data_IF_879046007294
#
_entry.id   IF_879046007294
#
_cell.length_a   1.000
_cell.length_b   1.000
_cell.length_c   1.000
_cell.angle_alpha   90.00
_cell.angle_beta   90.00
_cell.angle_gamma   90.00
#
_symmetry.space_group_name_H-M   'P 1'
#
loop_
_entity.id
_entity.type
_entity.pdbx_description
1 polymer ?
#
# COMPACT_ATOMS: atom_id res chain seq x y z
N UNK A 1 -11.64 29.87 24.60
CA UNK A 1 -12.50 31.18 24.60
C UNK A 1 -12.64 31.39 22.98
N UNK A 2 -13.95 31.29 22.65
CA UNK A 2 -14.21 32.18 21.16
C UNK A 2 -13.70 34.00 21.19
N UNK A 3 -12.52 33.70 20.82
CA UNK A 3 -11.77 35.43 20.28
C UNK A 3 -13.13 35.77 19.36
N UNK A 4 -14.00 36.29 19.47
CA UNK A 4 -15.08 37.05 18.42
C UNK A 4 -14.27 38.07 17.71
N UNK A 5 -14.52 38.07 16.61
CA UNK A 5 -14.07 39.43 15.57
C UNK A 5 -13.95 40.62 15.85
N UNK A 6 -15.28 41.12 17.04
CA UNK A 6 -14.62 42.43 17.90
C UNK A 6 -13.84 42.56 18.41
N UNK A 7 -13.40 40.95 19.60
CA UNK A 7 -12.31 41.24 20.47
C UNK A 7 -11.10 41.52 19.70
N UNK A 8 -10.79 41.39 18.70
CA UNK A 8 -9.67 41.27 17.59
C UNK A 8 -9.63 43.04 17.20
N UNK A 9 -10.29 43.72 17.13
CA UNK A 9 -10.60 44.88 16.21
C UNK A 9 -10.32 45.55 17.92
N UNK A 10 -10.74 45.71 19.71
CA UNK A 10 -10.71 45.86 20.82
C UNK A 10 -9.15 45.58 20.47
N UNK A 11 -8.26 45.13 20.34
CA UNK A 11 -7.27 44.66 20.74
C UNK A 11 -6.08 45.66 19.81
N UNK A 12 -6.74 45.22 18.30
CA UNK A 12 -5.75 46.71 17.65
C UNK A 12 -5.56 47.85 17.87
N UNK A 13 -6.71 48.20 18.03
CA UNK A 13 -7.31 49.55 18.25
C UNK A 13 -6.23 49.86 19.72
N UNK A 14 -6.25 49.08 21.20
CA UNK A 14 -5.64 49.46 21.75
C UNK A 14 -3.71 49.22 21.74
N UNK A 15 -3.42 48.28 21.02
CA UNK A 15 -1.63 47.90 20.76
C UNK A 15 -1.69 49.02 19.32
N UNK A 16 -2.80 49.61 18.71
CA UNK A 16 -1.88 51.12 18.15
C UNK A 16 -1.86 52.43 18.99
N UNK A 17 -2.92 52.04 20.23
CA UNK A 17 -2.62 53.54 21.29
C UNK A 17 -1.17 53.42 21.96
N UNK A 18 -1.12 52.09 22.29
CA UNK A 18 -0.09 52.19 23.49
C UNK A 18 1.26 51.90 22.19
N UNK A 19 1.32 51.94 21.00
CA UNK A 19 2.40 52.08 19.96
C UNK A 19 3.04 53.77 19.78
N UNK A 20 1.39 54.28 19.84
CA UNK A 20 1.21 55.76 19.47
C UNK A 20 1.85 56.81 20.89
N UNK A 21 1.28 55.95 21.63
CA UNK A 21 2.10 56.45 23.37
C UNK A 21 3.45 56.31 23.40
N UNK A 22 4.03 55.21 22.97
CA UNK A 22 5.34 54.70 22.95
C UNK A 22 5.83 56.03 22.42
N UNK A 23 5.38 56.01 20.93
CA UNK A 23 6.60 56.89 20.02
C UNK A 23 6.35 58.54 20.11
N UNK A 24 5.41 59.00 21.29
CA UNK A 24 5.24 60.13 21.30
C UNK A 24 4.50 60.66 20.46
N UNK A 25 3.61 60.20 19.29
CA UNK A 25 2.69 60.79 18.34
C UNK A 25 1.28 60.83 18.79
N UNK A 26 0.82 62.10 19.02
CA UNK A 26 0.00 62.78 19.27
C UNK A 26 -0.99 62.64 17.83
N UNK A 27 -2.41 62.80 18.21
CA UNK A 27 -3.21 63.16 17.01
C UNK A 27 -3.14 63.91 16.22
N UNK A 28 -2.55 65.17 16.21
CA UNK A 28 -2.07 66.13 15.18
C UNK A 28 -1.07 65.69 14.44
N UNK A 29 -0.01 65.00 14.75
CA UNK A 29 1.22 64.47 14.12
C UNK A 29 0.74 63.57 12.51
N UNK A 30 -0.64 63.59 12.07
CA UNK A 30 -0.97 62.44 10.80
C UNK A 30 -0.43 61.33 10.62
N UNK A 31 0.17 60.84 11.40
CA UNK A 31 1.00 60.09 11.09
C UNK A 31 0.43 58.41 10.66
N UNK A 32 0.18 57.60 9.84
CA UNK A 32 0.02 56.06 9.67
C UNK A 32 0.22 55.29 10.70
N UNK A 33 -0.68 54.34 10.97
CA UNK A 33 -0.46 53.45 12.10
C UNK A 33 0.90 52.38 11.62
N UNK A 34 0.98 52.10 10.35
CA UNK A 34 1.81 51.23 9.88
C UNK A 34 3.14 51.81 9.83
N UNK A 35 2.86 53.15 9.75
CA UNK A 35 4.42 54.07 10.15
C UNK A 35 4.88 54.13 11.68
N UNK A 36 3.78 54.04 12.40
CA UNK A 36 4.10 54.13 13.94
C UNK A 36 4.52 52.60 14.69
N UNK A 37 4.04 51.97 13.76
CA UNK A 37 4.52 50.39 14.18
C UNK A 37 5.84 50.41 13.63
N UNK A 38 6.26 50.75 12.38
CA UNK A 38 7.80 50.52 11.76
C UNK A 38 8.78 51.20 12.96
N UNK A 39 8.37 52.38 13.34
CA UNK A 39 9.26 52.99 14.28
C UNK A 39 9.31 52.21 15.26
N UNK A 40 8.54 52.06 16.22
CA UNK A 40 8.13 51.39 17.82
C UNK A 40 8.66 49.73 17.40
N UNK A 41 8.68 49.25 16.46
CA UNK A 41 8.91 47.57 16.23
C UNK A 41 10.07 47.26 15.19
N UNK A 42 10.29 48.32 14.37
CA UNK A 42 10.99 48.02 13.01
C UNK A 42 10.36 47.16 12.14
N UNK A 43 11.29 46.50 11.01
CA UNK A 43 10.87 45.46 10.29
C UNK A 43 10.16 44.20 10.47
N UNK A 44 10.78 44.05 12.12
CA UNK A 44 10.25 42.48 12.66
C UNK A 44 8.95 42.50 13.79
N UNK A 45 8.16 43.49 13.42
CA UNK A 45 7.09 42.98 14.51
C UNK A 45 6.01 42.85 13.57
N UNK A 46 5.84 41.52 14.11
CA UNK A 46 4.89 40.63 13.71
C UNK A 46 3.21 41.54 13.97
N UNK A 47 2.49 41.53 13.49
CA UNK A 47 1.35 42.00 13.80
C UNK A 47 0.46 41.06 14.78
N UNK A 48 -0.98 42.07 15.75
CA UNK A 48 -1.42 41.12 16.59
C UNK A 48 -2.28 39.99 16.25
N UNK A 49 -2.51 39.88 14.74
CA UNK A 49 -3.45 38.95 13.81
C UNK A 49 -2.60 37.40 13.93
N UNK A 50 -1.18 37.99 13.53
CA UNK A 50 -0.32 37.01 13.28
C UNK A 50 -0.25 36.21 14.67
N UNK A 51 0.20 37.02 15.66
CA UNK A 51 0.52 36.61 17.22
C UNK A 51 -0.60 35.44 17.93
N UNK A 52 -1.79 36.49 17.64
CA UNK A 52 -2.89 35.53 18.13
C UNK A 52 -3.29 34.14 17.13
N UNK A 53 -2.86 34.17 15.61
CA UNK A 53 -3.26 33.09 14.71
C UNK A 53 -2.02 31.89 15.44
N UNK A 54 -0.75 32.60 15.59
CA UNK A 54 0.33 31.38 16.02
C UNK A 54 -0.44 30.94 17.33
N UNK A 55 -0.66 31.77 18.53
CA UNK A 55 -0.94 30.99 19.49
C UNK A 55 -2.31 30.17 19.22
N UNK A 56 -3.51 30.26 18.33
CA UNK A 56 -4.57 29.60 18.05
C UNK A 56 -4.03 27.94 17.37
N UNK A 57 -2.93 28.27 16.46
CA UNK A 57 -1.98 26.98 15.89
C UNK A 57 -1.59 26.45 16.54
N UNK A 58 -0.84 26.79 17.86
CA UNK A 58 0.22 26.02 18.95
C UNK A 58 -0.77 25.36 19.85
N UNK A 59 -1.95 25.87 20.08
CA UNK A 59 -3.44 25.29 21.33
C UNK A 59 -4.26 24.51 20.38
N UNK A 60 -3.81 24.30 18.73
CA UNK A 60 -4.68 23.12 18.50
C UNK A 60 -3.49 21.90 18.15
N UNK A 61 -2.43 22.52 18.03
CA UNK A 61 -1.51 21.27 18.05
C UNK A 61 -1.72 20.85 19.28
N UNK A 62 -1.08 21.68 20.50
CA UNK A 62 -1.42 20.91 21.38
C UNK A 62 -2.97 19.94 21.96
N UNK A 63 -4.13 20.60 21.22
CA UNK A 63 -4.87 19.90 21.62
C UNK A 63 -5.12 18.51 21.38
N UNK A 64 -4.41 18.59 20.03
CA UNK A 64 -4.43 17.41 19.04
C UNK A 64 -3.31 16.07 19.65
N UNK A 65 -2.47 16.59 20.56
CA UNK A 65 -1.49 15.94 21.09
C UNK A 65 -2.37 15.41 22.24
N UNK A 66 -3.16 15.73 23.20
CA UNK A 66 -3.77 15.91 24.40
C UNK A 66 -4.29 14.09 24.36
N UNK A 67 -4.12 13.33 25.14
CA UNK A 67 -4.97 12.50 25.10
C UNK A 67 -6.37 12.52 25.51
N UNK A 68 -7.28 11.96 25.08
CA UNK A 68 -8.83 12.18 25.31
C UNK A 68 -9.27 12.62 26.58
N UNK A 69 -8.68 11.75 27.50
CA UNK A 69 -9.12 11.88 29.29
C UNK A 69 -9.22 13.42 29.87
N UNK A 70 -8.26 14.15 29.22
CA UNK A 70 -8.16 15.53 29.54
C UNK A 70 -9.07 16.64 28.80
N UNK A 71 -9.15 16.38 28.04
CA UNK A 71 -9.92 17.15 27.33
C UNK A 71 -11.08 17.72 27.72
N UNK A 72 -11.09 19.08 28.15
CA UNK A 72 -12.55 19.97 29.01
C UNK A 72 -13.73 19.22 28.21
N UNK A 73 -14.66 19.10 28.51
CA UNK A 73 -16.15 18.58 28.53
C UNK A 73 -16.62 20.01 27.71
N UNK A 74 -16.45 20.89 27.76
CA UNK A 74 -16.67 22.04 27.00
C UNK A 74 -16.42 22.13 25.35
N UNK A 75 -15.50 21.29 24.88
CA UNK A 75 -15.21 21.12 23.77
C UNK A 75 -16.23 19.98 23.13
N UNK A 76 -16.26 19.57 23.70
CA UNK A 76 -17.46 18.30 22.93
C UNK A 76 -18.79 18.96 22.97
N UNK A 77 -19.24 19.22 23.43
CA UNK A 77 -20.62 20.17 23.39
C UNK A 77 -20.70 21.63 23.10
N UNK A 78 -20.05 21.94 22.81
CA UNK A 78 -20.22 23.35 21.52
C UNK A 78 -21.60 23.15 20.54
N UNK A 79 -21.76 21.98 20.62
CA UNK A 79 -23.43 22.05 20.19
C UNK A 79 -25.42 22.02 21.09
N UNK A 80 -25.06 21.74 21.87
CA UNK A 80 -26.01 21.40 22.67
C UNK A 80 -26.53 22.02 23.69
N UNK A 81 -25.64 23.02 24.17
CA UNK A 81 -25.73 23.95 25.62
C UNK A 81 -27.05 24.85 25.12
N UNK A 82 -27.73 24.93 24.39
CA UNK A 82 -28.79 27.03 24.51
C UNK A 82 -29.59 26.22 25.34
N UNK A 83 -30.20 24.39 24.96
CA UNK A 83 -31.39 24.27 25.53
C UNK A 83 -31.90 23.51 26.26
N UNK A 84 -30.83 23.05 26.97
CA UNK A 84 -31.30 22.39 28.42
C UNK A 84 -30.84 22.84 29.53
N UNK A 85 -32.27 23.43 30.18
CA UNK A 85 -32.42 23.80 31.83
C UNK A 85 -32.90 22.89 32.51
N UNK A 86 -32.71 21.89 33.40
CA UNK A 86 -33.25 21.06 34.01
C UNK A 86 -33.16 19.70 33.90
N UNK A 87 -33.07 18.78 34.39
CA UNK A 87 -33.05 18.00 35.34
C UNK A 87 -32.41 16.88 35.80
N UNK A 88 -31.35 16.69 37.03
CA UNK A 88 -30.79 15.87 37.13
C UNK A 88 -31.37 14.18 37.17
N UNK A 89 -31.33 13.53 36.48
CA UNK A 89 -31.29 12.16 36.25
C UNK A 89 -29.89 11.46 36.26
N UNK A 90 -29.65 10.33 36.58
CA UNK A 90 -28.65 9.34 36.28
C UNK A 90 -28.76 9.00 34.78
N UNK A 91 -30.60 8.87 34.57
CA UNK A 91 -30.96 8.07 33.04
C UNK A 91 -30.66 8.98 31.89
N UNK A 92 -30.47 10.44 32.28
CA UNK A 92 -30.01 11.74 30.82
C UNK A 92 -28.45 11.23 30.92
N UNK A 93 -27.36 11.04 31.73
CA UNK A 93 -26.50 10.78 32.02
C UNK A 93 -25.73 9.45 30.82
N UNK A 94 -26.90 8.45 31.75
CA UNK A 94 -26.29 7.29 30.17
C UNK A 94 -26.59 7.62 28.77
N UNK A 95 -27.99 8.12 28.93
CA UNK A 95 -28.33 8.58 27.37
C UNK A 95 -27.13 9.31 26.69
N UNK A 96 -26.57 10.17 27.43
CA UNK A 96 -25.73 11.30 26.75
C UNK A 96 -24.70 10.13 26.86
N UNK A 97 -24.09 9.62 27.21
CA UNK A 97 -22.77 8.99 26.93
C UNK A 97 -23.15 7.75 25.72
N UNK A 98 -24.22 7.05 26.10
CA UNK A 98 -24.85 6.76 24.64
C UNK A 98 -24.74 7.35 23.27
N UNK A 99 -25.06 8.49 23.31
CA UNK A 99 -24.80 9.31 22.25
C UNK A 99 -23.63 9.70 21.87
N UNK A 100 -22.91 9.96 22.88
CA UNK A 100 -21.17 10.37 23.11
C UNK A 100 -20.53 9.14 22.09
N UNK A 101 -20.72 7.65 22.21
CA UNK A 101 -20.58 6.56 21.98
C UNK A 101 -20.69 6.31 20.18
N UNK A 102 -21.99 7.05 20.07
CA UNK A 102 -22.29 6.56 18.49
C UNK A 102 -21.85 7.41 17.81
N UNK A 103 -21.55 9.19 18.35
CA UNK A 103 -21.17 9.87 17.58
C UNK A 103 -19.35 9.77 17.22
N UNK A 104 -18.93 9.01 18.33
CA UNK A 104 -18.07 9.04 17.80
C UNK A 104 -17.34 7.91 17.18
N UNK A 105 -18.31 6.89 16.97
CA UNK A 105 -18.09 5.62 15.77
C UNK A 105 -18.61 6.12 14.75
N UNK A 106 -19.60 7.24 15.15
CA UNK A 106 -19.56 7.52 13.13
C UNK A 106 -18.38 8.40 13.29
N UNK A 107 -17.91 9.41 13.88
CA UNK A 107 -16.63 10.03 13.69
C UNK A 107 -15.43 9.64 13.16
N UNK A 108 -15.22 8.13 14.12
CA UNK A 108 -14.44 7.34 13.03
C UNK A 108 -14.09 6.46 11.87
N UNK A 109 -15.15 6.84 12.04
CA UNK A 109 -16.08 5.84 9.92
C UNK A 109 -15.32 7.27 9.62
N UNK A 110 -16.02 8.62 9.21
CA UNK A 110 -15.50 9.46 9.28
C UNK A 110 -14.14 9.71 9.12
N UNK A 111 -13.33 9.69 9.77
CA UNK A 111 -11.87 10.11 10.43
C UNK A 111 -11.31 8.91 9.03
N UNK A 112 -11.40 7.51 9.43
CA UNK A 112 -11.05 6.53 8.68
C UNK A 112 -10.89 6.36 7.24
N UNK A 113 -12.46 7.17 6.67
CA UNK A 113 -12.56 7.52 5.20
C UNK A 113 -11.48 8.56 4.70
N UNK A 114 -11.66 9.50 5.51
CA UNK A 114 -10.63 10.47 5.41
C UNK A 114 -9.34 10.53 4.71
N UNK A 115 -8.75 9.59 6.17
CA UNK A 115 -7.47 9.17 6.11
C UNK A 115 -6.55 8.31 5.10
N UNK A 116 -8.08 7.34 4.09
CA UNK A 116 -8.20 6.78 3.35
C UNK A 116 -7.81 7.69 1.94
N UNK A 117 -8.58 8.88 1.63
CA UNK A 117 -8.28 9.62 1.16
C UNK A 117 -7.50 10.33 0.86
N UNK A 118 -6.96 10.78 1.94
CA UNK A 118 -5.18 11.15 2.20
C UNK A 118 -4.23 10.48 1.63
N UNK A 119 -4.29 9.48 2.08
CA UNK A 119 -3.56 8.44 1.78
C UNK A 119 -3.67 8.02 0.19
N UNK A 120 -3.75 8.07 -0.68
CA UNK A 120 -4.63 8.07 -1.87
C UNK A 120 -4.05 9.17 -2.48
N UNK A 121 -4.22 10.15 -1.96
CA UNK A 121 -4.00 11.77 -2.58
C UNK A 121 -2.12 12.02 -2.42
N UNK A 122 -1.60 11.23 -1.70
CA UNK A 122 -0.33 11.54 -0.98
C UNK A 122 0.26 10.23 -2.11
N UNK A 123 -0.26 9.26 -1.99
CA UNK A 123 0.57 8.38 -2.59
C UNK A 123 -0.38 7.42 -3.71
N UNK A 124 -0.21 8.14 -5.34
CA UNK A 124 -0.83 7.84 -6.18
C UNK A 124 -0.67 6.33 -6.65
N UNK A 125 -1.60 5.61 -6.67
CA UNK A 125 -1.15 4.19 -7.29
C UNK A 125 -0.60 4.25 -8.38
N UNK A 126 0.62 3.29 -8.58
CA UNK A 126 1.33 3.00 -9.52
C UNK A 126 -0.37 2.43 -10.97
N UNK A 127 0.34 3.04 -11.60
CA UNK A 127 -0.48 2.14 -13.53
C UNK A 127 -0.59 0.33 -13.17
N UNK A 128 0.71 0.12 -12.80
CA UNK A 128 0.93 -1.47 -13.19
C UNK A 128 -0.18 -2.40 -12.24
N UNK A 129 -0.26 -1.93 -10.92
CA UNK A 129 -1.03 -2.37 -9.55
C UNK A 129 -2.79 -2.54 -10.36
N UNK A 130 -3.02 -2.15 -11.62
CA UNK A 130 -3.97 -1.63 -11.88
C UNK A 130 -4.72 -3.17 -12.98
N UNK A 131 -3.28 -3.30 -13.27
CA UNK A 131 -3.16 -4.64 -14.83
C UNK A 131 -4.44 -6.01 -13.95
N UNK A 132 -5.35 -6.00 -15.02
CA UNK A 132 -5.89 -7.32 -14.46
C UNK A 132 -5.69 -8.66 -14.92
N UNK A 133 -4.57 -8.64 -15.26
CA UNK A 133 -3.90 -10.03 -15.49
C UNK A 133 -2.43 -10.16 -15.31
N UNK A 134 -2.26 -11.49 -15.21
CA UNK A 134 -1.49 -11.59 -14.26
C UNK A 134 -0.49 -12.79 -14.87
N UNK A 135 0.98 -12.99 -14.75
CA UNK A 135 1.84 -14.50 -15.29
C UNK A 135 2.05 -14.88 -14.27
N UNK A 136 1.60 -16.14 -13.38
CA UNK A 136 2.69 -16.98 -12.05
C UNK A 136 3.23 -17.83 -12.84
N UNK A 137 4.67 -17.93 -12.07
CA UNK A 137 5.70 -19.19 -12.53
C UNK A 137 5.97 -19.43 -11.44
N UNK A 138 5.78 -20.73 -11.47
CA UNK A 138 6.20 -21.83 -10.01
C UNK A 138 7.59 -22.38 -10.03
N UNK A 139 8.68 -22.49 -9.92
CA UNK A 139 9.98 -22.98 -10.00
C UNK A 139 10.26 -23.92 -8.47
N UNK A 140 10.13 -24.96 -8.51
CA UNK A 140 10.47 -26.15 -7.51
C UNK A 140 12.20 -25.86 -7.36
N UNK A 141 12.40 -25.52 -6.18
CA UNK A 141 14.06 -25.03 -5.49
C UNK A 141 14.02 -26.59 -4.79
N UNK A 142 14.88 -26.17 -4.04
CA UNK A 142 15.57 -27.12 -3.25
C UNK A 142 14.78 -28.17 -2.51
N UNK A 143 14.99 -29.91 -2.31
CA UNK A 143 14.14 -30.39 -1.77
C UNK A 143 13.35 -31.50 -2.76
N UNK A 144 14.29 -31.59 -4.30
CA UNK A 144 13.95 -32.45 -5.23
C UNK A 144 11.71 -32.73 -5.47
N UNK A 145 11.93 -33.79 -5.14
CA UNK A 145 10.01 -34.68 -5.31
C UNK A 145 9.46 -33.89 -4.50
N UNK A 146 9.77 -33.64 -3.31
CA UNK A 146 9.46 -32.75 -2.12
C UNK A 146 8.88 -30.96 -2.42
N UNK A 147 9.61 -30.83 -3.01
CA UNK A 147 9.43 -29.26 -3.30
C UNK A 147 8.94 -28.96 -4.39
N UNK A 148 8.69 -30.23 -5.50
CA UNK A 148 7.83 -30.32 -6.97
C UNK A 148 5.76 -30.22 -5.96
N UNK A 149 5.91 -31.37 -4.78
CA UNK A 149 4.43 -31.65 -4.46
C UNK A 149 4.11 -29.88 -3.34
N UNK A 150 5.03 -29.28 -3.07
CA UNK A 150 4.74 -28.19 -2.63
C UNK A 150 4.41 -27.09 -3.23
N UNK A 151 4.84 -26.84 -5.15
CA UNK A 151 4.91 -26.68 -5.77
C UNK A 151 3.30 -26.52 -6.54
N UNK A 152 2.64 -28.10 -6.31
CA UNK A 152 1.61 -27.84 -6.49
C UNK A 152 0.87 -27.81 -5.30
N UNK A 153 0.95 -27.93 -3.84
CA UNK A 153 -0.32 -27.15 -3.05
C UNK A 153 0.02 -25.67 -3.27
N UNK A 154 0.90 -24.84 -3.57
CA UNK A 154 0.89 -23.85 -3.75
C UNK A 154 0.14 -23.25 -5.12
N UNK A 155 0.39 -23.76 -6.08
CA UNK A 155 -0.74 -23.77 -7.26
C UNK A 155 -2.52 -24.17 -7.13
N UNK A 156 -2.62 -25.17 -6.47
CA UNK A 156 -3.97 -24.92 -5.50
C UNK A 156 -4.26 -23.99 -4.57
N UNK A 157 -3.56 -23.72 -4.13
CA UNK A 157 -3.82 -22.49 -2.64
C UNK A 157 -4.04 -21.39 -3.82
N UNK A 158 -3.46 -20.64 -4.65
CA UNK A 158 -3.60 -19.64 -5.79
C UNK A 158 -5.09 -20.01 -6.65
N UNK A 159 -4.78 -21.23 -6.66
CA UNK A 159 -6.50 -21.74 -7.34
C UNK A 159 -7.35 -21.58 -6.68
N UNK A 160 -7.38 -21.83 -5.20
CA UNK A 160 -8.78 -21.18 -4.05
C UNK A 160 -8.71 -19.70 -4.48
N UNK A 161 -7.67 -19.12 -3.97
CA UNK A 161 -7.87 -17.74 -3.78
C UNK A 161 -8.77 -16.95 -5.47
N UNK A 162 -8.19 -17.70 -6.30
CA UNK A 162 -8.80 -17.10 -7.60
C UNK A 162 -10.44 -17.49 -7.89
N UNK A 163 -10.68 -18.67 -7.25
CA UNK A 163 -12.20 -19.43 -7.11
C UNK A 163 -12.72 -18.19 -6.18
N UNK A 164 -12.12 -17.63 -4.89
CA UNK A 164 -13.05 -16.89 -3.92
C UNK A 164 -12.90 -15.19 -4.05
N UNK A 165 -12.48 -15.05 -5.78
CA UNK A 165 -12.65 -13.90 -5.84
C UNK A 165 -13.08 -13.65 -7.34
N UNK A 166 -13.79 -14.94 -7.50
CA UNK A 166 -13.96 -15.28 -8.93
C UNK A 166 -13.30 -14.53 -9.98
N UNK A 167 -12.16 -14.99 -10.01
CA UNK A 167 -11.37 -14.41 -10.97
C UNK A 167 -11.18 -16.19 -11.74
N UNK A 168 -10.47 -15.40 -12.79
CA UNK A 168 -9.94 -16.83 -14.43
C UNK A 168 -8.91 -17.30 -13.77
N UNK A 169 -8.75 -18.45 -13.95
CA UNK A 169 -7.19 -18.93 -13.59
C UNK A 169 -7.04 -20.20 -15.03
N UNK A 170 -6.01 -19.90 -15.06
CA UNK A 170 -5.36 -21.03 -16.53
C UNK A 170 -4.34 -21.47 -16.15
N UNK A 171 -4.51 -23.13 -16.23
CA UNK A 171 -2.56 -23.40 -16.63
C UNK A 171 -2.27 -23.61 -17.79
N UNK A 172 -1.54 -22.48 -18.17
CA UNK A 172 -0.43 -22.35 -19.28
C UNK A 172 0.15 -23.08 -19.60
N UNK A 173 1.60 -24.24 -18.62
CA UNK A 173 2.29 -24.56 -18.69
C UNK A 173 2.76 -25.39 -17.73
N UNK A 174 2.58 -26.96 -17.68
CA UNK A 174 2.77 -27.40 -16.40
C UNK A 174 4.01 -29.14 -17.11
N UNK A 175 5.02 -29.40 -15.95
CA UNK A 175 6.28 -29.81 -16.30
C UNK A 175 6.08 -30.47 -14.83
N UNK A 176 5.84 -32.12 -15.02
CA UNK A 176 5.64 -33.02 -14.07
C UNK A 176 7.69 -33.67 -13.60
N UNK A 177 7.91 -34.01 -12.37
CA UNK A 177 9.21 -34.82 -12.50
C UNK A 177 8.79 -35.94 -12.12
N UNK A 178 9.06 -36.38 -13.70
CA UNK A 178 8.86 -38.25 -13.48
C UNK A 178 10.11 -38.97 -13.67
N UNK A 179 10.23 -39.95 -12.76
CA UNK A 179 10.67 -41.46 -12.83
C UNK A 179 8.99 -42.18 -12.17
N UNK A 180 8.70 -43.27 -12.79
CA UNK A 180 8.04 -44.25 -12.34
C UNK A 180 6.57 -43.96 -12.72
N UNK A 181 5.94 -44.92 -13.36
CA UNK A 181 4.77 -45.47 -13.54
C UNK A 181 4.44 -46.02 -12.46
N UNK A 182 3.31 -45.34 -11.33
CA UNK A 182 2.68 -45.91 -10.45
C UNK A 182 1.07 -45.29 -10.36
N UNK A 183 0.61 -46.16 -10.42
CA UNK A 183 -1.30 -46.20 -10.40
C UNK A 183 -1.58 -44.98 -9.70
N UNK A 184 -2.55 -43.78 -9.69
CA UNK A 184 -2.73 -42.66 -8.87
C UNK A 184 -3.66 -43.47 -7.72
N UNK A 185 -3.01 -43.62 -6.76
CA UNK A 185 -3.96 -43.65 -5.65
C UNK A 185 -4.20 -42.66 -5.16
N UNK A 186 -3.17 -41.50 -4.80
CA UNK A 186 -3.03 -40.41 -4.45
C UNK A 186 -2.89 -39.13 -5.52
N UNK A 187 -3.83 -38.53 -5.72
CA UNK A 187 -4.14 -37.07 -6.38
C UNK A 187 -2.70 -35.98 -6.43
N UNK A 188 -1.77 -36.43 -5.98
CA UNK A 188 -0.28 -35.63 -5.93
C UNK A 188 1.12 -35.55 -6.88
N UNK A 189 0.49 -34.91 -7.98
CA UNK A 189 1.66 -34.77 -9.10
C UNK A 189 2.84 -33.38 -8.59
N UNK A 190 3.62 -34.02 -8.48
CA UNK A 190 5.13 -33.35 -8.36
C UNK A 190 5.51 -32.64 -9.58
N UNK A 191 5.42 -31.05 -9.47
CA UNK A 191 5.43 -29.96 -10.33
C UNK A 191 6.86 -30.15 -10.54
N UNK A 192 7.61 -29.90 -11.54
CA UNK A 192 8.91 -29.31 -10.99
C UNK A 192 8.82 -27.50 -11.71
N UNK A 193 8.07 -27.32 -12.59
CA UNK A 193 7.36 -26.38 -13.47
C UNK A 193 6.02 -25.64 -13.48
N UNK A 194 5.46 -24.88 -13.37
CA UNK A 194 4.33 -24.67 -13.65
C UNK A 194 4.18 -23.02 -14.01
N UNK A 195 3.76 -22.61 -15.41
CA UNK A 195 3.39 -21.24 -15.98
C UNK A 195 1.55 -21.03 -15.80
N UNK A 196 1.22 -19.87 -14.85
CA UNK A 196 -0.11 -19.86 -14.31
C UNK A 196 -0.49 -18.48 -14.95
N UNK A 197 -1.83 -18.31 -15.68
CA UNK A 197 -2.79 -16.76 -16.04
C UNK A 197 -3.71 -16.69 -15.38
N UNK A 198 -3.82 -15.83 -14.15
CA UNK A 198 -4.91 -15.74 -14.00
C UNK A 198 -4.82 -13.55 -14.01
N UNK A 199 -6.70 -13.81 -14.33
CA UNK A 199 -7.40 -12.63 -14.76
C UNK A 199 -8.53 -12.08 -13.91
N UNK A 200 -7.93 -11.17 -13.01
CA UNK A 200 -8.83 -10.70 -12.27
C UNK A 200 -9.13 -8.65 -12.05
N UNK A 201 -10.38 -8.50 -12.88
CA UNK A 201 -10.53 -7.08 -13.15
C UNK A 201 -10.61 -6.65 -11.80
N UNK A 202 -10.37 -4.77 -11.91
CA UNK A 202 -10.30 -4.04 -10.94
C UNK A 202 -11.57 -3.73 -10.42
N UNK A 203 -12.18 -4.29 -9.28
CA UNK A 203 -13.57 -3.67 -8.58
C UNK A 203 -13.57 -2.58 -8.12
N UNK A 204 -14.51 -1.43 -8.23
CA UNK A 204 -14.70 -0.22 -7.57
C UNK A 204 -15.85 -0.68 -6.69
N UNK A 205 -15.37 0.01 -5.53
CA UNK A 205 -16.26 -0.38 -4.07
C UNK A 205 -16.17 0.65 -3.42
N UNK A 206 -17.32 1.41 -3.68
CA UNK A 206 -17.38 2.91 -2.57
C UNK A 206 -16.54 3.79 -3.80
N UNK A 207 -16.37 4.31 -4.88
CA UNK A 207 -15.86 4.77 -5.44
C UNK A 207 -13.83 4.82 -5.47
N UNK A 208 -13.44 3.85 -4.68
CA UNK A 208 -11.88 3.55 -4.26
C UNK A 208 -11.77 2.32 -5.73
N UNK A 209 -11.31 2.67 -6.50
CA UNK A 209 -10.59 1.22 -7.46
C UNK A 209 -9.69 0.20 -6.18
N UNK A 210 -10.09 -0.97 -6.52
CA UNK A 210 -9.42 -2.01 -5.87
C UNK A 210 -8.43 -2.41 -7.06
N UNK A 211 -7.17 -2.98 -6.72
CA UNK A 211 -6.03 -3.72 -7.29
C UNK A 211 -6.18 -4.49 -8.22
N UNK A 212 -6.20 -5.24 -9.75
CA UNK A 212 -6.31 -6.11 -10.30
C UNK A 212 -5.58 -6.71 -9.57
N UNK A 213 -5.33 -7.99 -10.35
CA UNK A 213 -4.99 -9.53 -9.84
C UNK A 213 -2.86 -9.31 -9.83
N UNK A 214 -2.59 -8.63 -10.52
CA UNK A 214 -1.54 -7.95 -10.41
C UNK A 214 -0.73 -7.64 -9.39
N UNK A 215 -1.57 -6.38 -8.92
CA UNK A 215 -1.29 -5.37 -7.57
C UNK A 215 -1.44 -6.29 -6.54
N UNK A 216 -2.40 -7.51 -5.77
CA UNK A 216 -2.74 -8.66 -5.36
C UNK A 216 -1.33 -9.25 -5.24
N UNK A 217 -1.21 -10.05 -6.36
CA UNK A 217 -0.07 -11.23 -6.28
C UNK A 217 1.26 -10.18 -6.24
N UNK A 218 1.47 -9.30 -6.71
CA UNK A 218 2.77 -8.95 -6.41
C UNK A 218 3.95 -9.03 -5.58
N UNK A 219 3.28 -9.10 -4.35
CA UNK A 219 3.98 -9.76 -3.23
C UNK A 219 4.36 -10.52 -3.03
N UNK A 220 3.82 -11.72 -3.50
CA UNK A 220 3.95 -13.02 -4.04
C UNK A 220 5.19 -13.45 -4.46
N UNK A 221 5.89 -12.89 -5.39
CA UNK A 221 7.11 -12.98 -5.92
C UNK A 221 8.19 -12.87 -4.99
N UNK A 222 9.47 -14.57 -4.99
CA UNK A 222 10.13 -14.63 -4.18
C UNK A 222 9.81 -15.78 -3.85
N UNK A 223 10.98 -16.36 -2.83
CA UNK A 223 11.12 -17.72 -2.44
C UNK A 223 10.04 -18.27 -1.07
N UNK A 224 9.50 -19.46 -1.62
CA UNK A 224 8.68 -19.70 -0.19
C UNK A 224 9.00 -20.80 0.07
N UNK A 225 9.28 -21.35 1.53
CA UNK A 225 9.58 -22.71 2.00
C UNK A 225 8.94 -23.27 2.96
N UNK A 226 8.73 -24.62 2.84
CA UNK A 226 8.22 -25.38 4.08
C UNK A 226 9.04 -26.52 4.73
N UNK A 227 8.45 -25.92 5.90
CA UNK A 227 8.85 -27.20 6.65
C UNK A 227 7.74 -28.09 7.20
N UNK A 228 8.18 -29.52 6.70
CA UNK A 228 7.19 -30.57 6.98
C UNK A 228 7.50 -32.12 7.28
N UNK A 229 6.86 -32.88 7.47
CA UNK A 229 7.39 -34.34 7.04
C UNK A 229 7.18 -34.49 5.61
N UNK A 230 8.21 -35.32 4.59
CA UNK A 230 7.43 -35.15 3.63
C UNK A 230 6.82 -36.46 3.00
N UNK A 231 6.17 -36.46 2.09
CA UNK A 231 5.40 -37.99 1.96
C UNK A 231 6.38 -38.93 1.32
N UNK A 232 7.19 -38.43 0.72
CA UNK A 232 8.07 -39.48 0.34
C UNK A 232 9.36 -39.67 0.85
N UNK A 233 9.16 -39.27 2.26
CA UNK A 233 10.88 -40.14 3.27
C UNK A 233 9.59 -41.13 4.31
N UNK A 234 10.60 -42.26 4.27
CA UNK A 234 10.53 -43.27 5.05
C UNK A 234 11.07 -43.21 6.30
N UNK A 235 11.48 -41.75 6.87
CA UNK A 235 11.95 -40.98 7.92
C UNK A 235 11.41 -40.45 8.43
N UNK A 236 10.61 -40.14 9.60
CA UNK A 236 9.82 -39.54 9.86
C UNK A 236 10.76 -37.87 10.58
N UNK A 237 11.44 -37.96 9.67
CA UNK A 237 12.32 -36.48 10.19
C UNK A 237 11.37 -35.32 9.32
N UNK A 238 12.12 -33.82 10.01
CA UNK A 238 11.31 -32.46 8.98
C UNK A 238 12.70 -32.59 8.32
N UNK A 239 12.06 -32.36 7.05
CA UNK A 239 12.66 -31.49 5.65
C UNK A 239 12.54 -30.04 5.42
N UNK A 240 13.01 -29.64 4.88
CA UNK A 240 13.34 -28.15 4.59
C UNK A 240 12.83 -27.94 2.77
N UNK A 241 12.09 -27.65 2.27
CA UNK A 241 11.77 -27.36 0.53
C UNK A 241 11.73 -26.03 0.22
N UNK A 242 11.94 -25.63 -0.85
CA UNK A 242 11.56 -24.04 -1.50
C UNK A 242 11.07 -24.11 -2.67
N UNK A 243 10.21 -23.61 -2.66
CA UNK A 243 9.36 -23.18 -4.10
C UNK A 243 10.11 -21.72 -4.79
N UNK A 244 10.46 -21.25 -6.09
CA UNK A 244 10.42 -19.71 -6.15
C UNK A 244 9.25 -19.26 -7.00
N UNK A 245 8.60 -18.26 -6.60
CA UNK A 245 7.32 -17.88 -7.21
C UNK A 245 8.14 -16.44 -8.07
N UNK A 246 7.16 -16.45 -9.54
CA UNK A 246 7.62 -14.95 -10.30
C UNK A 246 6.29 -14.28 -10.99
N UNK A 247 6.51 -13.19 -11.01
CA UNK A 247 4.85 -12.87 -11.02
C UNK A 247 5.15 -11.61 -12.20
N UNK A 248 4.47 -11.64 -13.22
CA UNK A 248 4.31 -10.77 -14.08
C UNK A 248 3.51 -9.99 -14.30
N UNK A 249 3.15 -8.82 -15.03
CA UNK A 249 1.99 -8.15 -15.51
C UNK A 249 2.00 -9.04 -16.87
N UNK A 250 0.31 -9.03 -17.30
CA UNK A 250 0.18 -8.92 -18.60
C UNK A 250 -0.13 -7.69 -19.06
N UNK A 251 0.69 -7.51 -20.01
CA UNK A 251 0.59 -6.06 -20.74
C UNK A 251 -0.45 -6.72 -21.97
N UNK A 252 -1.61 -5.51 -21.51
CA UNK A 252 -2.29 -6.14 -23.71
C UNK A 252 -1.61 -5.48 -24.89
N UNK A 253 -1.41 -6.25 -25.90
CA UNK A 253 -1.30 -5.97 -26.66
C UNK A 253 -1.92 -4.50 -27.33
N UNK A 254 -0.47 -3.41 -27.31
CA UNK A 254 -0.59 -2.26 -27.74
C UNK A 254 -0.41 -2.42 -28.89
N UNK A 255 -1.85 -2.01 -29.63
CA UNK A 255 -1.99 -1.66 -31.28
C UNK A 255 -1.53 -0.06 -31.31
N UNK A 256 -0.19 -0.16 -31.32
CA UNK A 256 0.86 1.65 -31.76
C UNK A 256 0.79 2.00 -33.09
N UNK A 257 -0.89 2.63 -33.64
CA UNK A 257 -1.03 3.17 -35.11
C UNK A 257 0.19 4.25 -35.25
N UNK A 258 1.41 3.92 -35.30
CA UNK A 258 2.99 5.25 -35.65
C UNK A 258 2.23 5.68 -37.45
N UNK A 259 1.80 7.10 -37.02
CA UNK A 259 1.76 7.44 -38.44
C UNK A 259 3.03 7.88 -38.85
N UNK A 260 2.98 7.51 -41.04
CA UNK A 260 4.04 7.55 -41.49
C UNK A 260 4.65 8.41 -41.71
N UNK A 261 4.36 9.78 -41.08
CA UNK A 261 4.86 11.00 -40.95
C UNK A 261 6.29 10.84 -40.21
N UNK A 262 5.93 10.27 -38.73
CA UNK A 262 7.24 9.65 -37.85
C UNK A 262 8.60 9.04 -38.11
N UNK A 263 7.72 8.45 -39.58
CA UNK A 263 8.56 7.27 -39.99
C UNK A 263 9.94 7.75 -40.60
N UNK A 264 11.37 7.54 -40.20
CA UNK A 264 12.15 8.10 -41.24
C UNK A 264 12.79 6.73 -41.30
N UNK A 265 12.79 6.17 -43.05
CA UNK A 265 12.74 5.45 -43.80
C UNK A 265 14.19 5.61 -44.62
N UNK A 266 15.28 5.08 -44.12
CA UNK A 266 16.76 4.70 -44.71
C UNK A 266 17.02 3.78 -44.81
N UNK A 267 16.83 3.51 -46.33
CA UNK A 267 17.12 2.42 -47.26
C UNK A 267 18.42 2.07 -47.23
N UNK A 268 18.99 1.40 -46.51
CA UNK A 268 20.62 0.72 -45.98
C UNK A 268 20.65 -0.23 -47.46
N UNK A 269 21.85 -0.42 -48.57
CA UNK A 269 22.25 -1.45 -49.28
C UNK A 269 22.81 -2.68 -48.38
N UNK A 270 22.27 -4.10 -47.65
CA UNK A 270 23.00 -4.90 -47.31
C UNK A 270 24.39 -5.29 -47.84
N UNK A 271 25.14 -4.84 -46.56
CA UNK A 271 26.85 -4.79 -46.72
C UNK A 271 27.27 -5.68 -46.12
N UNK A 272 27.26 -6.86 -46.59
CA UNK A 272 27.97 -8.03 -46.65
C UNK A 272 27.51 -9.32 -47.45
N UNK A 273 28.18 -10.48 -47.61
CA UNK A 273 28.01 -11.57 -47.99
C UNK A 273 26.69 -12.20 -48.21
N UNK A 274 26.10 -12.22 -48.94
CA UNK A 274 24.29 -12.59 -49.20
C UNK A 274 23.72 -13.91 -48.49
N UNK A 275 23.16 -13.69 -47.30
CA UNK A 275 22.35 -14.72 -46.97
C UNK A 275 21.49 -14.48 -45.78
N UNK A 276 20.29 -14.95 -45.53
CA UNK A 276 19.52 -15.11 -44.79
C UNK A 276 19.69 -13.73 -43.23
N UNK A 277 19.84 -12.84 -43.74
CA UNK A 277 19.99 -11.47 -42.85
C UNK A 277 18.70 -10.68 -43.15
N UNK A 278 17.44 -11.25 -43.75
CA UNK A 278 16.22 -10.22 -43.06
C UNK A 278 15.90 -10.36 -41.87
N UNK A 279 15.86 -11.80 -41.13
CA UNK A 279 15.05 -12.46 -40.26
C UNK A 279 15.80 -11.84 -38.90
N UNK A 280 16.81 -10.99 -38.93
CA UNK A 280 17.82 -10.60 -37.83
C UNK A 280 17.20 -9.23 -36.93
N UNK A 281 16.36 -8.82 -37.62
CA UNK A 281 15.96 -7.32 -36.73
C UNK A 281 14.51 -7.94 -36.09
N UNK A 282 13.78 -8.63 -37.09
CA UNK A 282 12.65 -8.86 -35.76
C UNK A 282 13.34 -10.23 -34.75
N UNK A 283 14.07 -10.70 -34.65
CA UNK A 283 14.73 -11.51 -33.84
C UNK A 283 15.91 -10.38 -32.65
N UNK A 284 16.45 -9.53 -33.21
CA UNK A 284 16.61 -8.72 -31.97
C UNK A 284 15.49 -7.99 -30.92
N UNK A 285 14.15 -7.46 -31.97
CA UNK A 285 13.50 -6.54 -30.71
C UNK A 285 12.71 -7.86 -29.87
N UNK A 286 12.67 -8.95 -30.39
CA UNK A 286 11.94 -10.01 -29.70
C UNK A 286 12.74 -10.68 -29.05
N UNK A 287 14.00 -10.26 -29.06
CA UNK A 287 15.20 -11.32 -28.36
C UNK A 287 15.78 -10.44 -27.01
N UNK A 288 14.99 -8.82 -27.45
CA UNK A 288 15.58 -8.02 -26.46
C UNK A 288 14.44 -7.91 -25.05
N UNK A 289 13.18 -7.89 -25.57
CA UNK A 289 12.05 -8.55 -24.71
C UNK A 289 11.72 -9.56 -23.96
N UNK A 290 12.20 -10.67 -24.54
CA UNK A 290 12.71 -11.81 -24.10
C UNK A 290 13.29 -11.55 -22.96
N UNK A 291 14.53 -10.89 -23.32
CA UNK A 291 15.97 -10.74 -22.31
C UNK A 291 14.68 -9.54 -20.93
N UNK A 292 14.48 -8.73 -21.03
CA UNK A 292 13.84 -7.90 -20.17
C UNK A 292 13.08 -8.92 -19.14
N UNK A 293 11.96 -9.45 -20.01
CA UNK A 293 11.12 -10.76 -19.19
C UNK A 293 12.32 -11.46 -18.29
N UNK A 294 13.22 -11.91 -18.93
CA UNK A 294 14.09 -13.06 -18.17
C UNK A 294 14.85 -12.38 -17.17
N UNK A 295 15.24 -10.90 -17.13
CA UNK A 295 15.97 -9.84 -16.32
C UNK A 295 14.93 -9.76 -15.33
N UNK A 296 13.70 -9.96 -15.46
CA UNK A 296 12.23 -9.57 -14.72
C UNK A 296 12.28 -11.05 -13.19
N UNK A 297 12.17 -12.10 -14.44
CA UNK A 297 12.31 -13.66 -13.65
C UNK A 297 13.37 -13.70 -12.59
N UNK A 298 14.37 -13.35 -13.39
CA UNK A 298 15.86 -13.49 -12.69
C UNK A 298 16.01 -13.25 -11.18
N UNK A 299 15.17 -11.90 -11.09
CA UNK A 299 15.40 -10.68 -9.60
C UNK A 299 14.42 -11.58 -8.80
N UNK A 300 13.38 -12.06 -9.35
CA UNK A 300 12.33 -12.43 -8.83
C UNK A 300 12.55 -14.01 -8.03
N UNK A 301 13.29 -15.12 -8.56
CA UNK A 301 13.92 -16.22 -8.58
C UNK A 301 15.27 -16.04 -7.38
N UNK A 302 16.46 -15.27 -7.47
CA UNK A 302 17.38 -14.98 -7.21
C UNK A 302 17.91 -15.94 -6.65
N UNK A 303 18.41 -16.82 -5.98
CA UNK A 303 19.47 -18.01 -5.81
C UNK A 303 18.58 -19.18 -5.64
N UNK A 304 17.53 -19.27 -5.63
CA UNK A 304 16.78 -20.33 -5.35
C UNK A 304 17.18 -21.42 -4.08
N UNK A 305 17.71 -20.72 -2.94
CA UNK A 305 18.07 -21.05 -2.28
C UNK A 305 17.27 -21.21 -0.27
N UNK A 306 17.50 -22.17 -0.06
CA UNK A 306 16.98 -21.53 1.38
C UNK A 306 17.02 -20.00 2.29
N UNK A 307 18.37 -19.59 1.70
CA UNK A 307 18.36 -18.04 2.92
C UNK A 307 17.57 -17.39 2.70
N UNK A 308 17.17 -17.21 1.13
CA UNK A 308 16.64 -15.70 0.54
C UNK A 308 14.76 -15.79 0.43
N UNK A 309 14.17 -16.74 1.61
CA UNK A 309 12.78 -16.58 1.45
C UNK A 309 12.02 -15.24 2.09
N UNK A 310 11.12 -15.42 1.45
CA UNK A 310 10.20 -14.51 1.68
C UNK A 310 9.11 -14.78 2.83
N UNK A 311 8.63 -16.07 2.64
CA UNK A 311 7.55 -16.71 3.60
C UNK A 311 8.11 -18.42 4.03
N UNK A 312 7.79 -18.56 5.00
CA UNK A 312 7.80 -20.06 5.68
C UNK A 312 6.73 -20.40 6.04
N UNK A 313 6.25 -21.92 5.80
CA UNK A 313 5.09 -22.88 6.20
C UNK A 313 5.42 -23.73 7.23
N UNK A 314 5.18 -23.67 8.12
CA UNK A 314 5.82 -24.71 9.14
C UNK A 314 4.38 -25.45 9.39
N UNK A 315 4.58 -26.51 8.80
CA UNK A 315 3.26 -27.35 9.58
C UNK A 315 3.68 -28.03 10.94
N UNK A 316 5.08 -28.89 11.18
CA UNK A 316 4.92 -29.11 13.02
C UNK A 316 4.65 -28.11 13.86
N UNK A 317 4.55 -26.90 13.45
CA UNK A 317 4.04 -25.45 14.08
C UNK A 317 2.94 -24.89 14.11
N UNK A 318 1.53 -25.71 12.82
CA UNK A 318 0.81 -24.64 12.31
C UNK A 318 0.94 -23.43 12.24
N UNK A 319 2.20 -22.90 11.57
CA UNK A 319 2.28 -21.60 11.60
C UNK A 319 3.04 -21.08 10.06
N UNK A 320 2.75 -20.08 9.92
CA UNK A 320 2.85 -19.29 8.11
C UNK A 320 3.48 -17.94 8.96
N UNK A 321 4.57 -17.79 8.35
CA UNK A 321 5.27 -16.46 8.73
C UNK A 321 6.21 -16.08 7.71
N UNK A 322 6.03 -14.55 7.45
CA UNK A 322 6.02 -13.72 6.11
C UNK A 322 7.38 -12.79 6.67
N UNK A 323 8.53 -12.99 6.74
CA UNK A 323 9.84 -12.95 6.85
C UNK A 323 9.83 -11.07 6.76
N UNK A 324 9.01 -10.38 5.52
CA UNK A 324 8.90 -8.89 5.24
C UNK A 324 8.51 -8.64 6.66
N UNK A 325 7.41 -8.90 6.86
CA UNK A 325 6.74 -7.98 8.25
C UNK A 325 7.23 -8.75 9.78
N UNK A 326 7.76 -9.38 9.70
CA UNK A 326 8.30 -10.45 10.82
C UNK A 326 6.83 -10.82 12.06
N UNK A 327 5.56 -10.95 11.33
CA UNK A 327 4.37 -11.45 11.43
C UNK A 327 4.30 -12.59 11.27
N UNK A 328 3.45 -13.88 12.21
CA UNK A 328 3.42 -15.30 11.85
C UNK A 328 1.36 -14.60 12.08
N UNK A 329 0.97 -16.10 11.16
CA UNK A 329 -0.34 -16.61 11.26
C UNK A 329 -0.69 -17.86 11.79
N UNK A 330 -1.23 -18.26 11.76
CA UNK A 330 -1.75 -20.27 12.40
C UNK A 330 -3.25 -20.54 11.67
N UNK A 331 -3.42 -21.43 11.78
CA UNK A 331 -4.32 -22.40 10.73
C UNK A 331 -3.66 -22.72 9.89
N UNK A 332 -2.31 -23.18 9.44
CA UNK A 332 -1.75 -23.22 8.17
C UNK A 332 -2.62 -24.25 6.93
N UNK A 333 -2.97 -25.39 7.35
CA UNK A 333 -3.93 -26.07 6.88
C UNK A 333 -4.87 -25.25 6.53
N UNK A 334 -5.66 -24.69 7.09
CA UNK A 334 -6.90 -23.76 6.24
C UNK A 334 -6.38 -22.81 5.26
N UNK A 335 -5.49 -22.01 5.31
CA UNK A 335 -3.95 -21.15 4.60
C UNK A 335 -4.19 -21.55 3.04
N UNK A 336 -3.62 -23.29 3.34
CA UNK A 336 -3.14 -24.08 2.30
C UNK A 336 -4.34 -24.62 0.99
N UNK A 337 -5.08 -25.02 1.66
CA UNK A 337 -6.60 -25.57 1.12
C UNK A 337 -7.46 -24.58 0.41
N UNK A 338 -8.01 -23.78 1.39
CA UNK A 338 -8.93 -22.59 1.17
C UNK A 338 -8.11 -21.14 0.77
N UNK A 339 -7.28 -21.28 0.86
CA UNK A 339 -6.15 -19.14 1.28
C UNK A 339 -7.00 -18.51 1.68
N UNK A 340 -7.24 -18.96 3.03
CA UNK A 340 -8.53 -18.24 3.84
C UNK A 340 -6.94 -17.79 5.11
N UNK A 341 -7.20 -16.12 4.79
CA UNK A 341 -5.92 -15.47 5.57
C UNK A 341 -4.65 -15.30 4.64
N UNK A 342 -4.72 -15.49 3.15
CA UNK A 342 -4.13 -14.81 2.14
C UNK A 342 -4.35 -13.47 2.22
N UNK A 343 -5.99 -13.35 1.56
CA UNK A 343 -6.10 -11.67 1.26
C UNK A 343 -5.40 -10.43 2.90
N UNK A 344 -5.63 -11.37 4.06
CA UNK A 344 -5.23 -10.21 5.59
C UNK A 344 -3.66 -10.42 5.32
N UNK A 345 -2.91 -11.29 5.07
CA UNK A 345 -1.54 -11.20 4.80
C UNK A 345 -0.93 -9.58 3.87
N UNK A 346 -1.66 -10.07 2.19
CA UNK A 346 -1.43 -9.14 1.20
C UNK A 346 -2.04 -7.49 1.63
N UNK A 347 -3.11 -7.69 2.49
CA UNK A 347 -3.27 -6.28 3.09
C UNK A 347 -2.35 -5.69 4.28
N UNK A 348 -1.66 -6.56 4.82
CA UNK A 348 -0.56 -6.34 5.88
C UNK A 348 0.55 -5.62 5.11
N UNK A 349 0.93 -6.16 3.84
CA UNK A 349 2.36 -6.03 3.25
C UNK A 349 1.64 -4.71 2.28
N UNK A 350 0.62 -4.77 1.96
CA UNK A 350 0.06 -3.19 1.38
C UNK A 350 0.47 -2.48 2.40
N UNK A 351 -0.15 -2.11 3.49
CA UNK A 351 -0.06 -1.53 4.44
C UNK A 351 1.33 -0.81 4.79
N UNK A 352 2.18 -1.83 5.23
CA UNK A 352 4.08 -1.88 5.00
C UNK A 352 4.27 -1.05 3.40
N UNK A 353 4.17 -1.28 2.58
CA UNK A 353 4.94 -0.96 1.13
C UNK A 353 4.35 0.67 1.38
N UNK A 354 2.58 1.13 1.66
CA UNK A 354 2.41 2.05 2.14
C UNK A 354 2.96 3.21 3.38
N UNK A 355 3.43 2.66 4.23
CA UNK A 355 4.25 3.42 4.83
C UNK A 355 5.77 3.68 4.56
N UNK A 356 6.59 2.77 4.08
CA UNK A 356 7.52 2.89 3.55
C UNK A 356 7.79 3.93 2.60
N UNK A 357 6.98 4.28 1.62
CA UNK A 357 6.75 5.12 0.51
C UNK A 357 6.69 6.59 1.12
N UNK A 358 5.44 6.25 1.90
CA UNK A 358 5.22 7.89 2.97
C UNK A 358 6.45 8.13 3.40
N UNK A 359 7.16 7.23 4.22
CA UNK A 359 8.69 7.52 4.92
C UNK A 359 9.66 7.89 3.57
N UNK A 360 9.88 7.31 2.53
CA UNK A 360 10.65 7.89 1.38
C UNK A 360 10.15 9.23 1.42
N UNK A 361 8.62 9.60 0.69
CA UNK A 361 8.80 11.02 0.83
C UNK A 361 8.76 11.88 1.68
N UNK A 362 8.75 11.82 3.06
CA UNK A 362 8.98 12.76 3.73
C UNK A 362 10.03 13.13 3.75
N UNK A 363 11.41 11.45 3.84
CA UNK A 363 12.62 12.02 4.06
C UNK A 363 13.01 13.08 3.20
N UNK A 364 12.24 12.55 1.91
CA UNK A 364 13.18 13.50 0.53
C UNK A 364 12.71 14.86 0.21
N UNK A 365 12.16 15.53 1.33
CA UNK A 365 11.37 16.99 1.55
C UNK A 365 10.74 17.34 0.27
N UNK A 366 10.32 16.31 -0.71
CA UNK A 366 9.34 16.88 -1.51
C UNK A 366 7.74 17.63 -1.17
N UNK A 367 7.46 17.46 0.34
CA UNK A 367 6.04 18.11 0.85
C UNK A 367 6.42 19.43 1.24
N UNK A 368 7.35 20.33 1.04
CA UNK A 368 7.03 21.25 1.22
C UNK A 368 6.91 22.68 -0.26
N UNK A 369 6.44 21.63 -1.09
CA UNK A 369 5.73 22.83 -2.67
C UNK A 369 3.82 22.30 -2.31
#
# INVERSE_FOLDING_TARGET
WPLRVENIRKLLVFDHRCLRDIAGVCWDHRVSNSEVRRSVLGNGGESVDEVVNLHRLRWLGHVLRMPEHRLPRRSMLTGVRDDIVGTDTEDDFDDLKAIAELERKQRNVQREALEKKLLSLLLPTDERDLNSAVIMELFAGAGGKEAGLFAHDLMNMYHAFAIQRNWSFTVLHKTVMSNEECAPSHNETSLSYVRIEIEGEPTTESGIMSFGAYGQLKWEAGVHRVQRVPVTSSQNKIHTSTVAVSIQPKYGDVDIDIPDNDLKWEFHRPTGPGGQNVNKLHEIHSKSQSHLIDSIRRSHLGNLDRSEKIRTYNFPQDRITDHRLNNSWNNLYRFMKQAVGLSEVIESLYKQDQRERLKRKLCTGDIKS
#
